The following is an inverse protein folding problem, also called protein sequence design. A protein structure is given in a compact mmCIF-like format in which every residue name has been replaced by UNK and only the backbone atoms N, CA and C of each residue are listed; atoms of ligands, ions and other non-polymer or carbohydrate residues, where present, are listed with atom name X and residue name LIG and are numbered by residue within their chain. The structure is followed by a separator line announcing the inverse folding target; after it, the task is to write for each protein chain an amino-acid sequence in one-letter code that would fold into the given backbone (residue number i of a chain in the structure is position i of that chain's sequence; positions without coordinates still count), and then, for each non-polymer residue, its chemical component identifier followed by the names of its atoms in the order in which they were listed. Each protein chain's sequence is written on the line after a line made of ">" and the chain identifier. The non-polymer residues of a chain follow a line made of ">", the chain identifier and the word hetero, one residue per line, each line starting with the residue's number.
data_IF_982087241803
#
_entry.id   IF_982087241803
#
_cell.length_a   1.000
_cell.length_b   1.000
_cell.length_c   1.000
_cell.angle_alpha   90.00
_cell.angle_beta   90.00
_cell.angle_gamma   90.00
#
_symmetry.space_group_name_H-M   'P 1'
#
loop_
_entity.id
_entity.type
_entity.pdbx_description
1 polymer ?
#
# COMPACT_ATOMS: atom_id res chain seq x y z
N UNK A 1 -2.55 10.17 0.54
CA UNK A 1 -2.55 11.34 2.02
C UNK A 1 -2.68 10.46 3.01
N UNK A 2 -2.03 11.36 4.25
CA UNK A 2 -1.86 11.15 5.39
C UNK A 2 -2.99 10.92 6.70
N UNK A 3 -2.76 9.97 6.94
CA UNK A 3 -4.07 10.17 8.03
C UNK A 3 -3.42 9.56 9.21
N UNK A 4 -2.38 9.81 9.60
CA UNK A 4 -1.45 9.35 10.70
C UNK A 4 -1.61 10.61 12.25
N UNK A 5 -1.98 9.73 13.81
CA UNK A 5 -2.06 10.97 14.52
C UNK A 5 -1.04 10.65 15.42
N UNK A 6 -0.52 9.63 16.01
CA UNK A 6 0.69 9.53 16.84
C UNK A 6 1.74 9.75 16.41
N UNK A 7 2.97 9.61 17.17
CA UNK A 7 4.12 10.25 16.95
C UNK A 7 4.97 8.41 16.32
N UNK A 8 4.43 7.45 16.14
CA UNK A 8 4.88 6.36 15.71
C UNK A 8 4.20 5.91 14.30
N UNK A 9 3.01 6.36 14.06
CA UNK A 9 2.36 6.47 12.63
C UNK A 9 3.00 7.44 11.85
N UNK A 10 2.92 8.78 12.57
CA UNK A 10 4.11 9.70 11.85
C UNK A 10 5.49 9.13 11.17
N UNK A 11 6.32 8.56 11.98
CA UNK A 11 7.47 7.77 11.65
C UNK A 11 7.58 7.14 10.42
N UNK A 12 6.25 5.98 10.72
CA UNK A 12 5.99 5.18 9.50
C UNK A 12 5.93 5.82 8.60
N UNK A 13 4.71 6.94 8.45
CA UNK A 13 4.77 7.29 7.50
C UNK A 13 5.79 8.27 6.43
N UNK A 14 6.67 9.06 7.79
CA UNK A 14 7.95 9.19 6.93
C UNK A 14 8.86 8.03 6.43
N UNK A 15 9.20 7.01 7.30
CA UNK A 15 9.99 5.79 6.48
C UNK A 15 9.22 5.37 4.82
N UNK A 16 7.72 4.90 5.21
CA UNK A 16 7.00 4.32 4.05
C UNK A 16 7.59 5.57 2.83
N UNK A 17 7.26 7.02 3.11
CA UNK A 17 7.72 7.72 2.05
C UNK A 17 8.96 7.53 1.47
N UNK A 18 9.88 7.40 2.47
CA UNK A 18 11.29 7.60 2.20
C UNK A 18 11.92 6.37 0.87
N UNK A 19 10.92 5.46 1.31
CA UNK A 19 11.40 3.95 0.54
C UNK A 19 10.45 4.27 -0.60
N UNK A 20 9.25 4.70 -0.90
CA UNK A 20 8.04 5.08 -1.94
C UNK A 20 8.88 5.21 -3.03
N UNK A 21 8.88 4.70 -4.12
CA UNK A 21 8.81 4.83 -5.25
C UNK A 21 8.04 4.95 -6.27
N UNK A 22 7.18 5.96 -6.93
CA UNK A 22 6.29 5.44 -7.60
C UNK A 22 6.69 5.10 -9.13
N UNK A 23 5.96 4.19 -9.72
CA UNK A 23 6.37 3.42 -10.43
C UNK A 23 5.70 4.29 -12.11
N UNK A 24 6.79 4.20 -13.28
CA UNK A 24 6.23 5.12 -14.02
C UNK A 24 5.16 4.73 -14.89
N UNK A 25 4.07 5.38 -15.31
CA UNK A 25 2.99 4.77 -16.28
C UNK A 25 1.90 4.55 -15.36
N UNK A 26 1.79 4.54 -14.32
CA UNK A 26 1.01 4.44 -13.21
C UNK A 26 0.43 5.82 -12.40
N UNK A 27 -0.50 6.57 -13.57
CA UNK A 27 -0.48 7.83 -12.79
C UNK A 27 -2.10 7.98 -11.86
N UNK A 28 -2.78 6.82 -12.07
CA UNK A 28 -4.23 6.45 -11.95
C UNK A 28 -4.55 6.65 -10.46
N UNK A 29 -3.80 6.48 -9.28
CA UNK A 29 -4.23 5.55 -7.98
C UNK A 29 -3.52 6.73 -6.96
N UNK A 30 -4.40 6.22 -5.94
CA UNK A 30 -4.64 6.89 -4.39
C UNK A 30 -3.82 6.28 -3.15
N UNK A 31 -2.80 6.50 -3.18
CA UNK A 31 -2.00 5.65 -1.96
C UNK A 31 -2.86 6.59 -0.34
N UNK A 32 -3.15 5.85 0.35
CA UNK A 32 -4.04 6.32 2.08
C UNK A 32 -3.03 5.52 3.38
N UNK A 33 -2.72 6.08 3.57
CA UNK A 33 -2.17 5.69 4.99
C UNK A 33 -3.06 6.42 6.15
N UNK A 34 -3.35 5.33 7.12
CA UNK A 34 -4.19 5.47 8.00
C UNK A 34 -3.91 4.80 8.85
N UNK A 35 -3.79 5.47 10.23
CA UNK A 35 -3.47 5.16 12.01
C UNK A 35 -4.68 4.80 12.09
N UNK A 36 -5.22 3.33 13.17
CA UNK A 36 -6.29 3.19 13.84
C UNK A 36 -5.62 2.91 15.15
N UNK A 37 -5.54 3.98 16.03
CA UNK A 37 -5.24 3.43 17.52
C UNK A 37 -6.11 2.78 18.03
N UNK A 38 -5.89 1.24 18.56
CA UNK A 38 -7.16 0.23 19.04
C UNK A 38 -6.19 0.37 20.29
N UNK A 39 -7.16 0.68 21.92
CA UNK A 39 -6.71 0.17 22.96
C UNK A 39 -6.40 -1.06 23.18
N UNK A 40 -7.52 -1.95 22.63
CA UNK A 40 -6.69 -3.46 22.50
C UNK A 40 -5.56 -3.94 22.71
N UNK A 41 -4.94 -3.07 21.23
CA UNK A 41 -3.96 -4.12 20.48
C UNK A 41 -2.47 -2.57 20.55
N UNK A 42 -2.97 -1.81 20.12
CA UNK A 42 -2.30 -0.94 19.88
C UNK A 42 -2.20 0.22 18.71
N UNK A 43 -1.58 1.07 18.26
CA UNK A 43 -1.59 1.48 16.81
C UNK A 43 -1.41 0.58 15.93
N UNK A 44 -2.19 0.38 14.86
CA UNK A 44 -2.09 -0.13 14.01
C UNK A 44 -1.83 0.42 12.72
N UNK A 45 -1.39 0.17 11.26
CA UNK A 45 -0.86 0.81 10.29
C UNK A 45 -2.03 -0.27 9.13
N UNK A 46 -2.30 0.96 8.49
CA UNK A 46 -3.70 0.83 7.03
C UNK A 46 -2.98 1.36 5.82
N UNK A 47 -3.15 0.78 4.94
CA UNK A 47 -2.35 0.83 3.80
C UNK A 47 -3.45 0.60 2.56
N UNK A 48 -4.26 1.99 2.29
CA UNK A 48 -5.09 1.23 1.33
C UNK A 48 -4.46 2.03 -0.26
N UNK A 49 -5.29 1.19 -1.52
CA UNK A 49 -4.56 1.74 -2.92
C UNK A 49 -5.92 2.02 -3.46
N UNK A 50 -6.03 3.22 -3.58
CA UNK A 50 -7.87 3.71 -4.00
C UNK A 50 -8.90 3.42 -3.05
N UNK A 51 -9.55 2.16 -3.30
CA UNK A 51 -10.56 1.54 -2.03
C UNK A 51 -9.55 0.27 -1.42
N UNK A 52 -8.68 -0.74 -2.30
CA UNK A 52 -8.39 -1.44 -1.31
C UNK A 52 -7.37 -1.82 -0.73
N UNK A 53 -7.86 -2.67 0.50
CA UNK A 53 -6.44 -2.39 1.75
C UNK A 53 -5.51 -3.40 0.89
N UNK A 54 -4.65 -3.05 1.10
CA UNK A 54 -3.33 -4.00 0.50
C UNK A 54 -2.31 -4.32 1.76
N UNK A 55 -2.38 -3.20 2.99
CA UNK A 55 -1.64 -3.75 4.28
C UNK A 55 -1.78 -2.98 5.54
N UNK A 56 -2.13 -4.30 6.41
CA UNK A 56 -2.57 -4.02 7.83
C UNK A 56 -1.49 -4.78 8.82
N UNK A 57 -1.08 -3.63 9.70
CA UNK A 57 0.06 -4.35 10.50
C UNK A 57 0.01 -3.09 11.69
N UNK A 58 0.37 -4.20 13.20
CA UNK A 58 0.63 -3.74 14.36
C UNK A 58 1.71 -2.82 14.35
N UNK A 59 1.87 -2.10 14.23
CA UNK A 59 2.89 -1.07 14.61
C UNK A 59 3.44 -0.61 16.38
N UNK A 60 4.06 -1.42 16.73
CA UNK A 60 5.00 -1.60 17.97
C UNK A 60 5.99 -0.90 18.30
N UNK A 61 6.24 -0.06 19.61
CA UNK A 61 7.92 0.25 19.47
C UNK A 61 8.46 -0.89 20.37
N UNK A 62 8.60 -2.08 20.53
CA UNK A 62 8.94 -2.85 21.26
C UNK A 62 9.62 -4.01 20.50
N UNK A 63 8.78 -4.01 19.35
CA UNK A 63 9.15 -5.37 18.60
C UNK A 63 9.22 -5.25 16.80
N UNK A 64 9.42 -4.20 16.27
CA UNK A 64 9.68 -4.28 15.04
C UNK A 64 10.49 -3.00 14.52
N UNK A 65 11.79 -3.34 13.64
CA UNK A 65 11.75 -1.92 13.21
C UNK A 65 11.85 -1.61 12.41
N UNK A 66 10.88 -0.02 12.58
CA UNK A 66 9.91 0.82 11.89
C UNK A 66 10.69 0.83 10.31
N UNK A 67 11.99 0.33 10.15
CA UNK A 67 12.31 0.63 8.86
C UNK A 67 11.87 -0.70 7.74
N UNK A 68 12.12 -1.64 8.69
CA UNK A 68 11.31 -3.23 8.11
C UNK A 68 10.05 -3.33 7.90
N UNK A 69 9.08 -2.93 8.74
CA UNK A 69 7.91 -2.78 8.33
C UNK A 69 7.69 -1.93 7.45
N UNK A 70 8.26 -0.81 7.29
CA UNK A 70 8.02 0.56 5.92
C UNK A 70 8.35 -0.36 4.59
N UNK A 71 9.75 -0.95 4.81
CA UNK A 71 10.05 -1.60 3.84
C UNK A 71 9.07 -2.85 2.92
N UNK A 72 8.77 -3.50 4.03
CA UNK A 72 7.67 -4.58 3.49
C UNK A 72 6.36 -4.22 3.16
N UNK A 73 6.04 -2.68 3.39
CA UNK A 73 4.79 -2.17 3.21
C UNK A 73 4.97 -1.41 1.62
N UNK A 74 5.65 -1.31 0.96
CA UNK A 74 6.16 -0.57 -0.03
C UNK A 74 6.62 -2.07 -0.57
N UNK A 75 7.04 -3.19 -0.13
CA UNK A 75 7.13 -3.94 -1.26
C UNK A 75 5.50 -4.70 -1.67
N UNK A 76 4.98 -4.64 -0.62
CA UNK A 76 3.32 -5.30 -1.18
C UNK A 76 2.19 -4.13 -1.89
N UNK A 77 2.57 -3.31 -1.44
CA UNK A 77 2.11 -2.08 -2.49
C UNK A 77 2.81 -1.99 -3.80
N UNK A 78 3.11 -1.97 -4.05
CA UNK A 78 4.38 -2.40 -5.45
C UNK A 78 3.93 -3.72 -6.40
N UNK A 79 3.82 -5.01 -5.01
CA UNK A 79 3.62 -5.81 -6.08
C UNK A 79 2.31 -5.68 -6.41
N UNK A 80 1.70 -5.46 -5.28
CA UNK A 80 -0.27 -5.20 -5.79
C UNK A 80 -0.18 -4.38 -6.93
N UNK A 81 0.44 -3.43 -7.03
CA UNK A 81 0.70 -2.17 -8.48
C UNK A 81 0.94 -3.09 -9.27
N UNK A 82 2.26 -3.94 -9.58
CA UNK A 82 2.79 -4.80 -11.04
C UNK A 82 1.47 -5.87 -11.40
N UNK A 83 1.02 -6.84 -10.45
CA UNK A 83 0.11 -7.32 -10.54
C UNK A 83 -1.52 -6.86 -11.10
N UNK A 84 -1.34 -5.69 -10.63
CA UNK A 84 -2.75 -5.43 -11.14
C UNK A 84 -2.73 -4.30 -12.83
N UNK A 85 -1.31 -4.00 -13.08
CA UNK A 85 -1.01 -3.63 -14.30
C UNK A 85 -0.87 -4.68 -15.01
N UNK A 86 -0.19 -5.84 -14.85
CA UNK A 86 -0.03 -7.02 -15.93
C UNK A 86 -1.27 -7.39 -16.20
N UNK A 87 -2.58 -7.64 -14.89
CA UNK A 87 -3.94 -8.25 -15.45
C UNK A 87 -4.49 -7.36 -16.06
N UNK A 88 -4.55 -5.36 -16.01
CA UNK A 88 -5.14 -4.71 -17.01
C UNK A 88 -4.67 -4.82 -18.14
N UNK A 89 -3.56 -5.16 -18.40
CA UNK A 89 -2.79 -5.07 -19.92
C UNK A 89 -3.37 -6.52 -20.54
N UNK A 90 -3.18 -7.65 -19.61
CA UNK A 90 -3.88 -9.15 -20.58
C UNK A 90 -4.92 -8.95 -20.89
N UNK A 91 -6.16 -8.27 -19.80
CA UNK A 91 -7.73 -8.16 -20.26
C UNK A 91 -7.58 -7.25 -21.64
N UNK A 92 -6.96 -6.14 -22.06
CA UNK A 92 -7.19 -5.35 -23.31
C UNK A 92 -6.72 -6.16 -23.78
N UNK A 93 -5.51 -7.38 -24.31
CA UNK A 93 -5.14 -8.12 -25.02
C UNK A 93 -6.37 -9.09 -25.31
N UNK A 94 -6.82 -9.91 -24.24
CA UNK A 94 -8.19 -10.90 -24.29
C UNK A 94 -9.15 -10.51 -25.09
N UNK A 95 -10.10 -9.63 -24.94
CA UNK A 95 -10.99 -8.83 -25.08
C UNK A 95 -11.07 -8.53 -26.95
N UNK A 96 -9.96 -9.16 -27.70
CA UNK A 96 -9.79 -8.89 -29.24
C UNK A 96 -9.66 -10.50 -30.08
N UNK A 97 -9.98 -11.73 -28.81
CA UNK A 97 -10.25 -13.23 -29.80
C UNK A 97 -11.45 -13.89 -29.10
N UNK A 98 -12.41 -12.96 -29.47
CA UNK A 98 -14.15 -13.42 -29.37
C UNK A 98 -15.05 -12.80 -29.84
N UNK A 99 -15.23 -12.62 -31.12
CA UNK A 99 -16.37 -12.40 -31.77
C UNK A 99 -16.41 -12.86 -33.37
N UNK A 100 -16.80 -13.87 -33.58
CA UNK A 100 -16.37 -14.83 -34.47
C UNK A 100 -16.80 -16.22 -35.13
N UNK A 101 -18.35 -16.15 -34.89
CA UNK A 101 -19.63 -16.99 -35.28
C UNK A 101 -20.01 -16.61 -37.02
#
# INVERSE_FOLDING_TARGET
>A
MDKTITPIGRHFYKEFMAYWTAPRGLSDYTITIIERFNPQWGSIAWISVDDDIIYQQLISSRRLIMEDLAKDAVRQVLQFMVKREIIKRYKGSMDLEGDGY
#
